data_IF_753247333091
#
_entry.id   IF_753247333091
#
_cell.length_a   1.000
_cell.length_b   1.000
_cell.length_c   1.000
_cell.angle_alpha   90.00
_cell.angle_beta   90.00
_cell.angle_gamma   90.00
#
_symmetry.space_group_name_H-M   'P 1'
#
loop_
_entity.id
_entity.type
_entity.pdbx_description
1 polymer ?
#
# COMPACT_ATOMS: atom_id res chain seq x y z
N UNK A 1 35.53 -14.74 -15.55
CA UNK A 1 34.92 -14.20 -14.72
C UNK A 1 34.22 -15.52 -13.98
N UNK A 2 33.63 -15.54 -12.56
CA UNK A 2 33.93 -16.74 -11.62
C UNK A 2 32.19 -16.94 -11.96
N UNK A 3 31.84 -18.55 -12.18
CA UNK A 3 30.61 -18.28 -12.12
C UNK A 3 30.13 -18.98 -10.65
N UNK A 4 29.26 -18.15 -10.18
CA UNK A 4 28.39 -17.63 -9.02
C UNK A 4 27.18 -19.17 -8.64
N UNK A 5 26.93 -20.08 -8.06
CA UNK A 5 25.57 -20.66 -7.60
C UNK A 5 25.16 -20.17 -6.58
N UNK A 6 23.78 -19.65 -6.69
CA UNK A 6 23.24 -18.66 -5.27
C UNK A 6 21.82 -19.69 -5.14
N UNK A 7 21.17 -19.68 -3.92
CA UNK A 7 19.88 -19.97 -3.54
C UNK A 7 18.91 -18.69 -3.67
N UNK A 8 17.88 -18.95 -3.78
CA UNK A 8 16.71 -17.65 -3.42
C UNK A 8 16.36 -17.55 -2.17
N UNK A 9 16.43 -16.32 -1.45
CA UNK A 9 15.67 -16.15 0.21
C UNK A 9 14.89 -16.80 0.21
N UNK A 10 13.58 -17.65 0.16
CA UNK A 10 12.92 -18.39 0.15
C UNK A 10 13.42 -20.04 0.72
N UNK A 11 14.92 -20.29 0.53
CA UNK A 11 15.17 -21.56 1.22
C UNK A 11 16.50 -21.09 1.64
N UNK A 12 16.77 -21.73 2.68
CA UNK A 12 18.18 -22.07 4.00
C UNK A 12 19.01 -23.53 2.71
N UNK A 13 19.97 -22.77 2.94
CA UNK A 13 20.76 -23.20 2.30
C UNK A 13 20.98 -24.91 4.23
N UNK A 14 20.90 -26.34 3.12
CA UNK A 14 21.07 -27.24 3.92
C UNK A 14 22.51 -27.78 5.11
N UNK A 15 23.33 -26.85 4.30
CA UNK A 15 24.65 -27.17 4.71
C UNK A 15 25.20 -26.19 6.24
N UNK A 16 24.56 -24.88 6.08
CA UNK A 16 25.10 -23.52 6.37
C UNK A 16 23.78 -23.17 7.27
N UNK A 17 24.13 -23.19 8.59
CA UNK A 17 23.16 -22.43 9.65
C UNK A 17 22.43 -20.82 9.62
N UNK A 18 21.85 -20.91 7.99
CA UNK A 18 21.71 -19.80 7.30
C UNK A 18 20.36 -19.50 7.79
N UNK A 19 19.94 -18.03 7.70
CA UNK A 19 18.58 -17.53 8.49
C UNK A 19 17.20 -17.90 8.28
N UNK A 20 16.63 -18.49 8.88
CA UNK A 20 14.84 -18.82 8.67
C UNK A 20 14.34 -18.22 7.15
N UNK A 21 14.26 -18.67 6.31
CA UNK A 21 13.61 -17.50 5.45
C UNK A 21 11.85 -17.10 6.14
N UNK A 22 11.18 -15.81 5.83
CA UNK A 22 10.60 -15.11 6.26
C UNK A 22 8.82 -16.42 6.35
N UNK A 23 8.40 -16.65 6.78
CA UNK A 23 7.14 -17.20 6.89
C UNK A 23 5.84 -16.57 5.77
N UNK A 24 6.01 -15.52 5.72
CA UNK A 24 5.59 -14.69 5.15
C UNK A 24 5.68 -15.06 3.98
N UNK A 25 7.12 -14.73 3.10
CA UNK A 25 7.59 -14.89 2.01
C UNK A 25 6.93 -15.85 1.47
N UNK A 26 7.54 -17.59 2.18
CA UNK A 26 7.45 -18.65 1.80
C UNK A 26 6.03 -19.44 2.02
N UNK A 27 4.98 -18.80 2.71
CA UNK A 27 4.09 -19.19 2.33
C UNK A 27 2.60 -18.61 3.26
N UNK A 28 2.90 -16.96 2.73
CA UNK A 28 1.86 -16.16 2.72
C UNK A 28 0.39 -16.42 2.49
N UNK A 29 -0.70 -15.83 2.42
CA UNK A 29 -1.60 -15.86 2.27
C UNK A 29 -2.16 -14.59 1.47
N UNK A 30 -2.58 -14.33 0.44
CA UNK A 30 -3.57 -13.33 -0.02
C UNK A 30 -4.45 -13.02 0.24
N UNK A 31 -4.53 -12.24 0.51
CA UNK A 31 -6.06 -11.22 1.30
C UNK A 31 -6.38 -10.06 0.34
N UNK A 32 -7.42 -9.52 0.31
CA UNK A 32 -7.65 -8.54 -0.43
C UNK A 32 -8.95 -7.52 0.29
N UNK A 33 -9.08 -6.39 0.11
CA UNK A 33 -10.10 -5.63 0.69
C UNK A 33 -10.82 -4.45 0.09
N UNK A 34 -11.86 -4.84 -0.83
CA UNK A 34 -12.36 -3.56 -1.66
C UNK A 34 -13.36 -3.10 -1.21
N UNK A 35 -13.71 -1.67 -1.82
CA UNK A 35 -14.36 -0.47 -0.90
C UNK A 35 -14.72 0.48 -2.20
N UNK A 36 -15.64 1.45 -1.59
CA UNK A 36 -15.39 2.72 -2.66
C UNK A 36 -16.00 3.78 -1.03
N UNK A 37 -15.13 5.37 -1.35
CA UNK A 37 -15.46 6.49 -0.32
C UNK A 37 -15.56 7.34 -1.05
N UNK A 38 -16.46 7.91 -0.88
CA UNK A 38 -17.39 8.97 -1.44
C UNK A 38 -17.01 10.83 -0.30
N UNK A 39 -17.02 12.12 -1.43
CA UNK A 39 -16.51 12.87 -0.93
C UNK A 39 -18.22 13.49 -1.28
N UNK A 40 -17.94 15.02 -0.23
CA UNK A 40 -19.06 15.80 -1.07
C UNK A 40 -18.66 16.89 -1.37
N UNK A 41 -19.30 18.19 -2.16
CA UNK A 41 -18.96 19.32 -2.64
C UNK A 41 -18.45 20.15 -1.64
N UNK A 42 -18.87 20.04 -0.35
CA UNK A 42 -18.67 21.33 0.83
C UNK A 42 -17.38 20.49 1.44
N UNK A 43 -16.96 19.68 1.50
CA UNK A 43 -15.91 18.92 2.12
C UNK A 43 -14.22 19.78 1.62
N UNK A 44 -13.70 20.56 3.03
CA UNK A 44 -12.74 20.87 3.08
C UNK A 44 -11.22 20.49 3.08
N UNK A 45 -10.42 21.37 2.54
CA UNK A 45 -9.29 20.15 3.20
C UNK A 45 -8.72 20.00 4.41
N UNK A 46 -8.30 19.10 4.56
CA UNK A 46 -7.55 18.39 5.73
C UNK A 46 -8.33 17.11 6.09
N UNK A 47 -9.68 17.13 5.08
CA UNK A 47 -10.62 16.08 5.47
C UNK A 47 -10.05 14.57 5.07
N UNK A 48 -10.36 13.71 6.33
CA UNK A 48 -9.57 12.49 5.86
C UNK A 48 -10.84 11.22 5.81
N UNK A 49 -10.39 10.50 4.90
CA UNK A 49 -11.23 9.06 4.36
C UNK A 49 -10.84 7.99 5.06
N UNK A 50 -11.14 7.05 6.05
CA UNK A 50 -10.46 5.59 6.65
C UNK A 50 -11.08 4.71 5.19
N UNK A 51 -10.23 4.54 4.68
CA UNK A 51 -10.20 3.17 3.51
C UNK A 51 -10.37 2.03 3.92
N UNK A 52 -9.13 1.07 4.82
CA UNK A 52 -8.95 0.09 5.49
C UNK A 52 -7.95 -0.22 6.65
N UNK A 53 -8.34 -0.79 7.06
CA UNK A 53 -7.11 -1.18 8.42
C UNK A 53 -6.09 -3.10 8.07
N UNK A 54 -4.94 -2.39 7.70
CA UNK A 54 -4.04 -3.46 6.85
C UNK A 54 -2.55 -3.89 8.23
N UNK A 55 -2.55 -5.17 8.33
CA UNK A 55 -1.44 -5.20 9.29
C UNK A 55 0.13 -4.88 8.72
N UNK A 56 0.44 -4.30 10.08
CA UNK A 56 1.75 -3.45 9.70
C UNK A 56 2.91 -4.54 9.08
N UNK A 57 3.08 -6.03 9.62
CA UNK A 57 3.99 -6.52 8.90
C UNK A 57 3.48 -7.61 7.86
N UNK A 58 2.21 -6.78 6.64
CA UNK A 58 1.56 -7.45 5.61
C UNK A 58 2.70 -6.95 4.94
N UNK A 59 2.40 -7.65 3.69
CA UNK A 59 3.58 -7.53 2.03
C UNK A 59 2.44 -6.91 1.58
N UNK A 60 2.65 -5.99 0.74
CA UNK A 60 1.66 -5.66 0.34
C UNK A 60 2.01 -5.84 -1.63
N UNK A 61 0.57 -6.24 -2.08
CA UNK A 61 0.50 -6.96 -3.34
C UNK A 61 0.76 -5.95 -4.63
N UNK A 62 1.47 -5.88 -5.44
CA UNK A 62 1.20 -4.96 -6.87
C UNK A 62 0.02 -5.06 -7.65
N UNK A 63 -0.89 -5.59 -7.22
CA UNK A 63 -2.80 -5.93 -7.66
C UNK A 63 -3.62 -4.85 -6.48
N UNK A 64 -2.85 -4.17 -5.66
CA UNK A 64 -3.33 -2.69 -5.69
C UNK A 64 -3.78 -1.82 -6.31
N UNK A 65 -5.25 -1.63 -6.26
CA UNK A 65 -5.81 -0.70 -7.25
C UNK A 65 -6.43 0.59 -6.59
N UNK A 66 -6.24 2.01 -7.31
CA UNK A 66 -6.77 3.12 -6.58
C UNK A 66 -7.45 3.89 -7.71
N UNK A 67 -9.28 3.66 -7.64
CA UNK A 67 -9.63 4.75 -8.95
C UNK A 67 -10.18 6.03 -8.56
N UNK A 68 -9.30 6.91 -8.71
CA UNK A 68 -9.44 8.56 -8.61
C UNK A 68 -9.96 9.13 -9.74
N UNK A 69 -10.38 8.55 -10.63
CA UNK A 69 -11.16 9.19 -11.62
C UNK A 69 -11.99 10.43 -11.43
N UNK A 70 -12.57 10.03 -10.56
CA UNK A 70 -14.25 10.29 -10.04
C UNK A 70 -13.87 10.95 -9.06
N UNK A 71 -13.17 11.47 -8.18
CA UNK A 71 -12.49 11.95 -6.90
C UNK A 71 -12.83 13.82 -7.07
N UNK A 72 -13.77 14.13 -5.79
CA UNK A 72 -14.01 15.51 -5.77
C UNK A 72 -12.78 16.53 -5.55
N UNK A 73 -11.83 15.59 -5.12
CA UNK A 73 -10.26 16.97 -4.92
C UNK A 73 -9.98 16.80 -6.35
N UNK A 74 -9.23 17.55 -6.20
CA UNK A 74 -7.95 17.70 -7.64
C UNK A 74 -6.82 17.33 -7.34
N UNK A 75 -6.16 16.47 -5.92
CA UNK A 75 -4.94 15.71 -5.68
C UNK A 75 -5.58 14.65 -4.74
N UNK A 76 -5.07 13.46 -5.01
CA UNK A 76 -5.28 12.27 -4.09
C UNK A 76 -3.73 11.69 -3.46
N UNK A 77 -3.88 12.07 -2.31
CA UNK A 77 -3.11 11.42 -0.79
C UNK A 77 -3.82 10.11 -0.01
N UNK A 78 -3.28 9.42 -0.47
CA UNK A 78 -3.09 8.47 -0.41
C UNK A 78 -2.34 7.73 0.97
N UNK A 79 -2.22 7.31 2.13
CA UNK A 79 -1.32 6.72 2.91
C UNK A 79 -1.51 6.59 4.30
N UNK A 80 -0.74 6.35 5.74
CA UNK A 80 -1.39 6.61 6.89
C UNK A 80 -1.25 7.86 7.61
N UNK A 81 -2.34 7.94 8.56
CA UNK A 81 -2.40 9.28 9.61
C UNK A 81 -0.68 10.23 9.59
N UNK A 82 0.28 9.39 9.48
CA UNK A 82 1.70 9.97 10.02
C UNK A 82 2.03 10.08 8.56
N UNK A 83 2.23 9.62 7.54
CA UNK A 83 2.65 9.77 6.02
C UNK A 83 1.55 9.85 4.92
N UNK A 84 0.77 10.88 5.37
CA UNK A 84 -0.44 10.80 4.08
C UNK A 84 -0.21 10.31 3.11
N UNK A 85 1.00 10.88 2.09
CA UNK A 85 1.77 10.75 0.66
C UNK A 85 2.49 10.05 0.35
N UNK A 86 2.58 8.78 1.72
CA UNK A 86 3.32 7.88 1.30
C UNK A 86 3.09 6.65 0.11
N UNK A 87 1.58 6.32 -0.45
CA UNK A 87 1.20 5.28 -0.96
C UNK A 87 0.93 5.67 -2.15
N UNK A 88 0.70 7.22 -2.36
CA UNK A 88 0.09 7.65 -3.58
C UNK A 88 -0.15 8.89 -3.50
N UNK A 89 0.44 9.89 -4.26
CA UNK A 89 0.21 11.82 -4.15
C UNK A 89 0.21 11.73 -5.47
N UNK A 90 -0.90 12.25 -6.01
CA UNK A 90 -1.02 12.25 -8.00
C UNK A 90 -2.31 13.17 -8.01
N UNK A 91 -2.37 14.95 -8.92
CA UNK A 91 -2.89 15.26 -9.30
C UNK A 91 -4.14 14.35 -10.10
N UNK A 92 -4.91 14.64 -9.71
CA UNK A 92 -6.81 13.54 -10.47
C UNK A 92 -6.68 13.56 -11.95
N UNK A 93 -5.99 14.79 -12.65
CA UNK A 93 -6.25 15.00 -13.88
C UNK A 93 -4.84 14.47 -14.80
N UNK A 94 -4.03 13.91 -14.03
CA UNK A 94 -3.07 12.67 -14.60
C UNK A 94 -3.24 11.24 -14.45
N UNK A 95 -4.22 10.83 -13.45
CA UNK A 95 -4.77 9.73 -13.36
C UNK A 95 -6.18 9.15 -13.27
N UNK A 96 -5.76 8.10 -13.95
CA UNK A 96 -7.28 6.73 -13.95
C UNK A 96 -7.41 6.12 -12.85
N UNK A 97 -7.23 4.81 -12.58
CA UNK A 97 -6.66 3.54 -11.79
C UNK A 97 -4.90 3.63 -11.83
N UNK A 98 -4.98 3.86 -10.39
CA UNK A 98 -3.40 4.06 -9.69
C UNK A 98 -3.07 2.79 -9.27
N UNK A 99 -2.01 2.09 -9.86
CA UNK A 99 -1.27 1.07 -8.69
C UNK A 99 -0.24 1.40 -7.92
N UNK A 100 0.17 1.62 -7.01
CA UNK A 100 1.05 2.08 -5.70
C UNK A 100 1.83 1.88 -5.82
N UNK A 101 2.15 0.51 -6.60
CA UNK A 101 3.09 -0.39 -6.42
C UNK A 101 3.42 -1.11 -8.15
N UNK A 102 4.69 -1.17 -8.42
CA UNK A 102 4.92 -1.85 -9.93
C UNK A 102 5.38 -3.36 -9.20
N UNK A 103 5.33 -3.89 -10.15
CA UNK A 103 5.70 -5.48 -10.20
C UNK A 103 7.38 -5.22 -10.16
N UNK A 104 7.88 -5.58 -9.16
CA UNK A 104 9.57 -5.74 -9.32
C UNK A 104 10.52 -4.09 -8.99
N UNK A 105 9.20 -3.20 -8.49
CA UNK A 105 10.04 -2.13 -7.70
C UNK A 105 10.68 -1.83 -6.58
N UNK A 106 10.97 -0.98 -6.35
CA UNK A 106 11.85 -0.69 -4.79
C UNK A 106 10.85 -1.09 -3.48
N UNK A 107 9.73 -1.54 -3.64
CA UNK A 107 8.56 -1.60 -2.61
C UNK A 107 8.26 -3.34 -2.73
N UNK A 108 8.64 -4.01 -3.73
CA UNK A 108 8.48 -5.18 -4.32
C UNK A 108 8.98 -6.05 -2.91
N UNK A 109 7.63 -6.89 -2.38
CA UNK A 109 8.59 -7.98 -1.32
C UNK A 109 8.58 -6.81 0.29
N UNK A 110 8.16 -5.64 0.16
CA UNK A 110 8.68 -5.00 1.73
C UNK A 110 7.13 -5.51 2.28
N UNK A 111 7.01 -5.11 3.47
CA UNK A 111 6.11 -4.78 4.33
C UNK A 111 5.79 -3.22 4.75
N UNK A 112 4.28 -3.35 5.37
CA UNK A 112 4.02 -1.63 5.10
C UNK A 112 4.23 -0.91 5.85
N UNK A 113 4.51 -1.31 6.92
CA UNK A 113 5.52 -0.12 7.62
C UNK A 113 6.62 -0.20 6.81
N UNK A 114 7.15 -0.42 6.11
CA UNK A 114 8.53 -0.01 5.43
C UNK A 114 7.82 0.55 3.98
N UNK A 115 7.10 0.37 3.50
CA UNK A 115 6.18 0.98 2.52
C UNK A 115 6.23 2.58 3.00
N UNK A 116 5.54 2.64 4.03
CA UNK A 116 5.13 3.68 4.44
C UNK A 116 5.86 4.84 5.29
N UNK A 117 7.33 4.29 5.03
CA UNK A 117 8.92 4.73 5.64
C UNK A 117 8.60 5.02 6.84
N UNK A 118 7.77 4.18 7.70
CA UNK A 118 7.95 4.43 9.19
C UNK A 118 9.27 4.09 9.70
N UNK A 119 9.21 4.58 10.75
CA UNK A 119 10.97 3.98 11.36
C UNK A 119 11.27 2.78 11.68
N UNK A 120 10.27 2.07 12.30
CA UNK A 120 9.96 1.23 12.64
C UNK A 120 8.49 0.22 12.62
N UNK A 121 8.32 -1.07 12.76
CA UNK A 121 7.29 -1.76 12.91
C UNK A 121 5.99 -1.34 14.31
N UNK A 122 5.11 -0.81 14.00
CA UNK A 122 4.25 0.01 14.95
C UNK A 122 3.90 -1.34 15.75
N UNK A 123 3.51 -2.24 14.84
CA UNK A 123 3.00 -3.82 15.11
C UNK A 123 1.13 -3.24 15.02
N UNK A 124 0.54 -4.47 15.11
CA UNK A 124 -0.90 -4.30 14.77
C UNK A 124 -1.38 -4.13 13.66
N UNK A 125 -2.30 -3.15 13.27
CA UNK A 125 -2.89 -2.82 12.12
C UNK A 125 -2.66 -1.46 12.25
N UNK A 126 -1.99 -0.80 10.63
CA UNK A 126 -1.76 0.07 10.12
C UNK A 126 -3.51 0.73 9.34
N UNK A 127 -4.01 2.22 9.87
CA UNK A 127 -5.05 2.70 8.67
C UNK A 127 -4.62 3.15 7.74
N UNK A 128 -5.14 3.07 6.89
CA UNK A 128 -4.65 3.86 5.48
C UNK A 128 -6.14 4.49 5.58
N UNK A 129 -5.59 5.53 5.08
CA UNK A 129 -6.25 7.05 4.68
C UNK A 129 -6.26 7.93 3.42
N UNK A 130 -7.57 8.19 2.52
CA UNK A 130 -7.39 9.17 1.67
C UNK A 130 -7.61 10.52 2.33
N UNK A 131 -6.52 11.30 2.21
CA UNK A 131 -6.71 13.23 2.75
C UNK A 131 -6.35 14.08 1.67
N UNK A 132 -7.43 14.67 1.65
CA UNK A 132 -7.75 16.00 0.94
C UNK A 132 -6.72 16.82 1.25
N UNK A 133 -5.67 17.24 0.35
CA UNK A 133 -4.69 18.70 0.46
C UNK A 133 -5.72 20.39 -0.30
N UNK A 134 -6.51 20.36 -0.53
CA UNK A 134 -7.58 21.08 -1.16
C UNK A 134 -8.99 21.02 -0.66
N UNK A 135 -9.61 22.53 -0.75
CA UNK A 135 -11.54 21.88 -1.02
C UNK A 135 -11.13 21.28 -2.10
N UNK A 136 -12.45 20.35 -2.00
CA UNK A 136 -13.68 19.74 -3.03
C UNK A 136 -13.99 20.61 -3.83
N UNK A 137 -13.68 20.16 -5.44
CA UNK A 137 -14.52 21.06 -6.31
C UNK A 137 -15.71 20.51 -6.98
N UNK A 138 -16.03 19.04 -6.74
CA UNK A 138 -17.38 18.65 -6.58
C UNK A 138 -17.70 17.05 -5.77
N UNK A 139 -18.42 17.08 -5.95
CA UNK A 139 -19.14 15.42 -4.87
C UNK A 139 -18.06 14.45 -5.73
N UNK A 140 -17.51 13.46 -5.62
CA UNK A 140 -17.07 12.68 -6.15
C UNK A 140 -17.08 10.93 -5.23
N UNK A 141 -16.74 9.60 -5.75
CA UNK A 141 -16.23 8.74 -5.52
C UNK A 141 -15.25 8.15 -5.84
N UNK A 142 -14.51 7.23 -5.10
CA UNK A 142 -13.17 6.68 -5.24
C UNK A 142 -13.01 5.16 -5.10
N UNK A 143 -13.43 4.29 -5.87
CA UNK A 143 -13.17 2.87 -6.17
C UNK A 143 -12.21 2.51 -5.50
N UNK A 144 -11.51 1.20 -4.58
CA UNK A 144 -10.32 0.54 -4.10
C UNK A 144 -10.57 -0.73 -4.29
N UNK A 145 -9.13 -1.19 -4.20
CA UNK A 145 -8.77 -2.59 -4.01
C UNK A 145 -7.21 -2.45 -3.30
N UNK A 146 -7.08 -2.99 -1.47
CA UNK A 146 -6.04 -3.37 -0.95
C UNK A 146 -5.90 -4.86 -1.12
N UNK A 147 -4.49 -5.48 -1.94
CA UNK A 147 -4.20 -6.87 -1.92
C UNK A 147 -2.71 -6.63 -1.01
N UNK A 148 -2.74 -7.50 -0.20
CA UNK A 148 -1.75 -7.83 0.75
C UNK A 148 -1.61 -9.37 1.25
N UNK A 149 -0.33 -9.72 1.63
CA UNK A 149 0.16 -11.45 1.62
C UNK A 149 0.69 -11.22 3.52
N UNK A 150 -0.59 -11.75 4.41
CA UNK A 150 -0.08 -12.22 5.58
C UNK A 150 0.38 -13.59 5.72
N UNK A 151 0.55 -14.16 7.35
CA UNK A 151 0.59 -15.30 7.87
C UNK A 151 -0.19 -15.47 8.99
N UNK A 152 -1.42 -14.48 9.05
CA UNK A 152 -2.21 -14.54 10.11
C UNK A 152 -3.71 -15.01 9.76
#
# INVERSE_FOLDING_TARGET
MAVVNGISNLFRSPIALGAVPDAVQVKGVRRCAVGTVANASTDSSGSTYKLCSIPSHAIMHPDTLLDVENWGFAQVVIGSKEAPDALLDVAKSAATTQAPFAWGDANHGKRLWEVLALAADPGGLIDIYATAEANATGAGSMPFAFEWIDNQ
#
